data_IF_772899855415
#
_entry.id   IF_772899855415
#
_cell.length_a   1.000
_cell.length_b   1.000
_cell.length_c   1.000
_cell.angle_alpha   90.00
_cell.angle_beta   90.00
_cell.angle_gamma   90.00
#
_symmetry.space_group_name_H-M   'P 1'
#
loop_
_entity.id
_entity.type
_entity.pdbx_description
1 polymer ?
#
# COMPACT_ATOMS: atom_id res chain seq x y z
N UNK A 1 -16.59 9.36 19.07
CA UNK A 1 -16.37 10.14 18.07
C UNK A 1 -15.13 9.54 17.15
N UNK A 2 -15.88 9.43 15.72
CA UNK A 2 -14.96 8.49 14.71
C UNK A 2 -13.89 8.18 14.55
N UNK A 3 -12.93 9.46 14.96
CA UNK A 3 -11.39 10.09 14.61
C UNK A 3 -10.97 9.69 15.91
N UNK A 4 -11.70 9.36 17.27
CA UNK A 4 -10.69 8.51 18.97
C UNK A 4 -10.55 7.44 18.65
N UNK A 5 -12.02 6.75 17.91
CA UNK A 5 -11.95 5.25 17.71
C UNK A 5 -10.88 4.74 16.89
N UNK A 6 -10.59 5.49 15.45
CA UNK A 6 -9.87 5.18 14.33
C UNK A 6 -8.22 5.62 14.89
N UNK A 7 -8.17 6.12 15.70
CA UNK A 7 -6.57 6.33 16.00
C UNK A 7 -6.44 4.96 17.26
N UNK A 8 -7.23 4.87 18.37
CA UNK A 8 -7.05 3.63 18.98
C UNK A 8 -6.89 2.45 18.17
N UNK A 9 -8.16 2.18 17.54
CA UNK A 9 -7.45 1.14 16.37
C UNK A 9 -6.27 0.74 15.87
N UNK A 10 -5.45 2.30 15.22
CA UNK A 10 -4.34 2.11 14.63
C UNK A 10 -3.00 1.78 15.64
N UNK A 11 -3.41 2.35 17.13
CA UNK A 11 -2.37 2.08 17.67
C UNK A 11 -2.70 0.66 18.22
N UNK A 12 -3.82 -0.13 18.18
CA UNK A 12 -3.93 -1.58 18.64
C UNK A 12 -2.94 -2.35 17.74
N UNK A 13 -3.28 -1.64 16.21
CA UNK A 13 -2.73 -2.57 15.20
C UNK A 13 -1.28 -2.34 15.30
N UNK A 14 -0.43 -1.06 15.37
CA UNK A 14 0.74 -0.75 15.71
C UNK A 14 1.26 -2.10 17.06
N UNK A 15 0.58 -1.97 17.91
CA UNK A 15 0.94 -3.18 18.88
C UNK A 15 1.19 -4.00 18.48
N UNK A 16 0.04 -4.88 18.33
CA UNK A 16 0.14 -6.21 17.40
C UNK A 16 1.23 -6.25 16.45
N UNK A 17 1.28 -5.69 15.58
CA UNK A 17 2.58 -5.82 15.13
C UNK A 17 3.82 -6.06 15.32
N UNK A 18 4.37 -4.83 16.24
CA UNK A 18 4.92 -4.81 17.03
C UNK A 18 5.95 -6.10 18.26
N UNK A 19 4.31 -6.57 18.62
CA UNK A 19 3.96 -8.01 19.36
C UNK A 19 4.75 -8.99 18.02
N UNK A 20 4.38 -9.24 17.08
CA UNK A 20 4.15 -9.89 15.87
C UNK A 20 5.68 -10.05 16.21
N UNK A 21 6.47 -8.74 15.46
CA UNK A 21 7.73 -8.73 15.25
C UNK A 21 8.67 -9.07 16.32
N UNK A 22 8.56 -8.99 17.36
CA UNK A 22 9.48 -9.21 18.44
C UNK A 22 9.22 -11.21 18.26
N UNK A 23 8.45 -11.74 18.59
CA UNK A 23 8.35 -13.30 18.11
C UNK A 23 8.92 -13.89 16.83
N UNK A 24 8.40 -12.99 16.00
CA UNK A 24 8.05 -13.65 14.56
C UNK A 24 9.49 -13.60 14.14
N UNK A 25 10.43 -12.62 14.42
CA UNK A 25 11.36 -12.26 13.74
C UNK A 25 13.22 -11.90 14.82
N UNK A 26 14.37 -11.68 14.32
CA UNK A 26 15.12 -11.13 15.19
C UNK A 26 15.66 -9.77 14.80
N UNK A 27 14.26 -9.20 14.34
CA UNK A 27 14.95 -7.80 14.06
C UNK A 27 14.39 -6.87 15.52
N UNK A 28 15.59 -6.07 15.40
CA UNK A 28 15.48 -4.74 16.66
C UNK A 28 14.09 -3.68 15.75
N UNK A 29 13.54 -2.75 17.00
CA UNK A 29 12.97 -1.92 16.41
C UNK A 29 13.51 -0.81 15.74
N UNK A 30 14.43 -0.58 15.34
CA UNK A 30 15.01 0.04 14.61
C UNK A 30 15.35 -0.38 13.22
N UNK A 31 15.64 -1.83 13.23
CA UNK A 31 15.37 -2.32 11.65
C UNK A 31 13.84 -2.02 11.18
N UNK A 32 12.97 -2.58 11.55
CA UNK A 32 11.54 -2.49 10.94
C UNK A 32 10.54 -1.54 11.35
N UNK A 33 10.90 -0.35 12.38
CA UNK A 33 10.45 0.34 12.36
C UNK A 33 9.78 1.49 11.04
N UNK A 34 10.93 1.92 9.90
CA UNK A 34 10.74 2.49 9.04
C UNK A 34 10.06 1.33 7.81
N UNK A 35 10.45 0.31 7.47
CA UNK A 35 8.84 -0.61 7.07
C UNK A 35 7.98 -0.37 7.23
N UNK A 36 8.00 -0.51 8.49
CA UNK A 36 6.58 -0.66 8.78
C UNK A 36 5.56 0.57 8.88
N UNK A 37 6.22 1.80 8.52
CA UNK A 37 5.46 3.15 8.83
C UNK A 37 5.47 3.24 7.24
N UNK A 38 6.24 2.87 6.42
CA UNK A 38 6.34 2.20 5.16
C UNK A 38 4.66 1.76 4.55
N UNK A 39 4.32 0.60 5.09
CA UNK A 39 3.45 -0.08 5.10
C UNK A 39 2.04 0.86 5.33
N UNK A 40 2.15 1.52 6.21
CA UNK A 40 1.18 2.54 6.65
C UNK A 40 0.87 3.50 6.01
N UNK A 41 1.77 4.48 5.29
CA UNK A 41 1.61 5.12 4.35
C UNK A 41 1.35 4.63 3.02
N UNK A 42 1.68 3.20 1.83
CA UNK A 42 1.15 2.41 1.45
C UNK A 42 -0.23 2.48 1.29
N UNK A 43 -0.70 1.73 2.64
CA UNK A 43 -2.27 1.39 2.56
C UNK A 43 -2.99 3.25 2.98
N UNK A 44 -2.84 4.24 3.27
CA UNK A 44 -3.22 5.67 3.47
C UNK A 44 -3.27 5.87 1.98
N UNK A 45 -2.28 5.97 1.08
CA UNK A 45 -2.02 6.23 -0.12
C UNK A 45 -3.22 5.35 -1.02
N UNK A 46 -3.13 4.02 -0.55
CA UNK A 46 -4.24 3.37 -1.47
C UNK A 46 -5.99 3.92 -1.35
N UNK A 47 -5.99 4.66 0.24
CA UNK A 47 -6.99 4.70 0.51
C UNK A 47 -7.36 6.16 0.36
N UNK A 48 -6.45 7.25 -0.27
CA UNK A 48 -6.56 8.01 -1.21
C UNK A 48 -6.75 8.31 -2.46
N UNK A 49 -6.22 7.26 -2.94
CA UNK A 49 -6.23 7.06 -4.41
C UNK A 49 -7.99 6.75 -4.63
N UNK A 50 -8.40 5.29 -3.96
CA UNK A 50 -10.05 5.11 -3.95
C UNK A 50 -10.76 5.98 -3.89
N UNK A 51 -10.69 7.02 -3.30
CA UNK A 51 -11.28 8.25 -3.06
C UNK A 51 -10.82 8.73 -3.99
N UNK A 52 -10.58 9.07 -4.42
CA UNK A 52 -10.06 10.25 -5.97
C UNK A 52 -10.60 9.40 -7.05
N UNK A 53 -10.31 8.29 -7.07
CA UNK A 53 -11.09 7.15 -8.17
C UNK A 53 -12.07 7.76 -8.18
N UNK A 54 -13.04 7.52 -7.14
CA UNK A 54 -14.82 7.52 -6.86
C UNK A 54 -14.88 8.94 -7.60
N UNK A 55 -14.08 9.58 -6.86
CA UNK A 55 -14.54 10.91 -7.34
C UNK A 55 -14.38 11.24 -8.80
N UNK A 56 -13.68 10.75 -9.71
CA UNK A 56 -13.29 10.82 -11.09
C UNK A 56 -14.21 10.32 -11.81
N UNK A 57 -14.87 8.65 -11.53
CA UNK A 57 -15.67 8.24 -12.06
C UNK A 57 -16.70 8.93 -11.45
N UNK A 58 -17.02 9.38 -10.83
CA UNK A 58 -18.52 10.32 -10.34
C UNK A 58 -18.88 11.23 -11.76
N UNK A 59 -17.54 11.45 -12.00
CA UNK A 59 -17.82 13.21 -12.80
C UNK A 59 -17.44 12.68 -14.50
N UNK A 60 -17.09 11.42 -14.74
CA UNK A 60 -17.23 10.92 -15.87
C UNK A 60 -18.25 10.70 -16.85
N UNK A 61 -18.33 11.22 -18.08
CA UNK A 61 -19.52 10.84 -19.00
C UNK A 61 -19.45 9.74 -19.39
N UNK A 62 -20.69 9.05 -19.41
CA UNK A 62 -21.17 7.97 -19.73
C UNK A 62 -21.07 7.76 -21.55
N UNK A 63 -20.55 7.33 -22.05
CA UNK A 63 -20.63 7.32 -23.58
C UNK A 63 -20.44 6.13 -23.88
N UNK A 64 -22.09 5.72 -24.53
CA UNK A 64 -22.24 4.16 -25.20
C UNK A 64 -22.11 3.35 -24.29
N UNK A 65 -22.52 3.67 -23.19
CA UNK A 65 -23.20 2.45 -21.98
C UNK A 65 -21.68 2.25 -21.34
N UNK A 66 -20.68 2.75 -21.44
CA UNK A 66 -19.11 2.36 -21.16
C UNK A 66 -18.84 3.95 -20.24
N UNK A 67 -18.04 3.62 -18.99
CA UNK A 67 -17.33 4.63 -18.63
C UNK A 67 -16.03 4.56 -18.91
N UNK A 68 -14.91 5.84 -19.87
CA UNK A 68 -14.06 5.73 -19.20
C UNK A 68 -12.88 5.15 -18.27
N UNK A 69 -12.08 4.82 -18.60
CA UNK A 69 -10.81 4.31 -17.21
C UNK A 69 -10.21 5.59 -16.97
N UNK A 70 -9.70 5.48 -15.34
CA UNK A 70 -9.24 6.13 -14.70
C UNK A 70 -7.49 6.24 -15.40
N UNK A 71 -6.87 7.43 -15.59
CA UNK A 71 -5.67 7.90 -15.92
C UNK A 71 -4.73 8.50 -15.23
N UNK A 72 -3.57 8.58 -15.09
CA UNK A 72 -2.99 8.95 -14.23
C UNK A 72 -3.04 10.66 -14.55
N UNK A 73 -3.36 11.28 -15.68
CA UNK A 73 -3.72 12.36 -15.96
C UNK A 73 -4.75 12.99 -14.80
N UNK A 74 -5.64 12.12 -14.98
CA UNK A 74 -7.17 12.51 -14.13
C UNK A 74 -7.04 12.80 -12.76
N UNK A 75 -5.85 11.77 -12.11
CA UNK A 75 -5.38 12.26 -10.66
C UNK A 75 -4.33 13.32 -10.83
N UNK A 76 -3.28 13.59 -11.59
CA UNK A 76 -2.80 14.69 -11.63
C UNK A 76 -3.47 16.02 -11.50
N UNK A 77 -4.63 16.20 -12.27
CA UNK A 77 -5.43 17.23 -12.15
C UNK A 77 -6.35 17.75 -10.69
N UNK A 78 -6.34 16.64 -9.88
CA UNK A 78 -7.00 16.73 -8.16
C UNK A 78 -5.53 17.27 -7.76
N UNK A 79 -4.27 17.14 -7.98
CA UNK A 79 -3.14 16.80 -7.16
C UNK A 79 -2.95 15.75 -6.43
N UNK A 80 -3.65 14.57 -6.74
CA UNK A 80 -3.68 13.31 -6.48
C UNK A 80 -2.60 12.18 -6.97
N UNK A 81 -2.18 11.24 -5.92
CA UNK A 81 -1.24 10.03 -6.91
C UNK A 81 -1.51 9.37 -7.38
N UNK A 82 -1.50 8.75 -8.59
CA UNK A 82 -1.87 8.06 -9.01
C UNK A 82 -1.66 6.31 -8.41
N UNK A 83 -2.00 5.33 -8.63
CA UNK A 83 -1.32 4.13 -8.14
C UNK A 83 -1.83 3.17 -9.05
N UNK A 84 -0.51 2.43 -9.93
CA UNK A 84 -0.64 1.36 -10.69
C UNK A 84 -1.19 0.21 -10.33
N UNK A 85 -2.05 -0.78 -10.89
CA UNK A 85 -2.41 -2.06 -10.06
C UNK A 85 -1.26 -2.42 -8.99
N UNK A 86 0.09 -2.92 -9.13
CA UNK A 86 1.08 -3.36 -8.17
C UNK A 86 1.56 -2.93 -7.24
N UNK A 87 1.02 -1.31 -7.14
CA UNK A 87 1.38 -0.86 -6.39
C UNK A 87 0.13 -0.20 -5.21
N UNK A 88 -1.25 -0.68 -5.62
CA UNK A 88 -2.47 -0.84 -5.14
C UNK A 88 -2.09 -1.94 -3.33
N UNK A 89 -2.71 -1.45 -2.42
CA UNK A 89 -2.69 -2.23 -1.31
C UNK A 89 -3.54 -3.77 -1.43
N UNK A 90 -4.60 -3.35 -2.09
CA UNK A 90 -5.70 -4.56 -2.06
C UNK A 90 -4.94 -5.77 -2.99
N UNK A 91 -4.04 -5.38 -4.18
CA UNK A 91 -3.32 -6.64 -4.45
C UNK A 91 -2.38 -6.83 -3.79
N UNK A 92 -1.43 -6.37 -3.29
CA UNK A 92 -0.62 -6.92 -2.48
C UNK A 92 -1.06 -7.87 -1.18
N UNK A 93 -2.30 -7.48 -0.47
CA UNK A 93 -2.83 -8.59 0.09
C UNK A 93 -3.70 -9.34 0.01
N UNK A 94 -3.87 -9.44 -1.61
CA UNK A 94 -4.87 -10.76 -2.09
C UNK A 94 -3.52 -11.21 -2.63
N UNK A 95 -2.41 -11.36 -3.10
CA UNK A 95 -1.31 -11.95 -3.23
C UNK A 95 -1.57 -13.78 -3.19
N UNK A 96 -1.11 -14.81 -3.95
CA UNK A 96 -1.32 -16.17 -3.78
C UNK A 96 0.20 -16.18 -2.73
N UNK A 97 0.08 -17.11 -1.66
CA UNK A 97 1.19 -17.53 -1.10
C UNK A 97 2.63 -17.75 -1.79
N UNK A 98 2.59 -18.76 -2.82
CA UNK A 98 4.13 -18.71 -3.52
C UNK A 98 4.21 -17.62 -4.49
N UNK A 99 4.87 -16.71 -4.35
CA UNK A 99 4.96 -15.47 -5.26
C UNK A 99 6.18 -16.33 -6.58
N UNK A 100 7.35 -17.15 -6.40
CA UNK A 100 7.84 -17.52 -7.37
C UNK A 100 6.88 -18.10 -8.85
N UNK A 101 5.84 -19.02 -8.45
CA UNK A 101 4.63 -19.29 -9.25
C UNK A 101 4.15 -18.48 -9.99
N UNK A 102 4.02 -17.18 -9.51
CA UNK A 102 2.72 -16.32 -10.03
C UNK A 102 3.73 -15.61 -11.44
N UNK A 103 4.98 -15.50 -11.58
CA UNK A 103 5.56 -15.10 -12.91
C UNK A 103 5.35 -13.38 -12.50
N UNK A 104 5.24 -12.70 -12.20
CA UNK A 104 5.72 -11.42 -11.70
C UNK A 104 6.44 -10.89 -11.42
N UNK A 105 6.86 -10.28 -12.67
CA UNK A 105 8.00 -9.17 -12.78
C UNK A 105 8.10 -7.68 -12.83
N UNK A 106 9.18 -7.09 -12.11
CA UNK A 106 9.65 -5.80 -11.90
C UNK A 106 9.42 -4.77 -12.85
N UNK A 107 9.91 -3.76 -12.35
CA UNK A 107 9.67 -1.98 -13.33
C UNK A 107 10.65 -2.60 -14.28
N UNK A 108 12.21 -3.08 -13.68
CA UNK A 108 13.19 -3.28 -14.99
C UNK A 108 12.99 -5.11 -15.56
N UNK A 109 11.89 -5.64 -15.26
CA UNK A 109 11.47 -6.79 -16.05
C UNK A 109 12.04 -8.07 -15.38
N UNK A 110 12.79 -7.71 -14.35
CA UNK A 110 13.44 -8.79 -13.38
C UNK A 110 12.60 -9.23 -12.27
N UNK A 111 12.47 -10.56 -12.64
CA UNK A 111 11.36 -11.22 -11.84
C UNK A 111 11.25 -11.57 -10.46
N UNK A 112 10.32 -11.38 -9.85
CA UNK A 112 9.54 -10.91 -8.58
C UNK A 112 9.44 -12.48 -7.61
N UNK A 113 10.46 -12.99 -6.66
CA UNK A 113 10.41 -14.48 -5.95
C UNK A 113 9.93 -14.17 -4.54
N UNK A 114 9.65 -12.98 -4.38
CA UNK A 114 9.20 -13.07 -2.52
C UNK A 114 8.33 -11.85 -2.72
N UNK A 115 7.80 -11.81 -1.29
CA UNK A 115 7.14 -11.02 -1.37
C UNK A 115 7.41 -9.80 -1.40
N UNK A 116 8.83 -10.15 -0.43
CA UNK A 116 9.10 -8.79 0.42
C UNK A 116 9.84 -8.05 -1.39
N UNK A 117 10.31 -8.33 -1.91
CA UNK A 117 10.71 -8.04 -4.00
C UNK A 117 9.29 -7.28 -4.51
N UNK A 118 8.32 -7.85 -4.18
CA UNK A 118 7.00 -7.71 -4.44
C UNK A 118 6.54 -6.34 -3.42
N UNK A 119 6.86 -6.11 -2.72
CA UNK A 119 6.69 -4.65 -1.72
C UNK A 119 7.38 -3.94 -2.08
N UNK A 120 8.51 -4.40 -2.36
CA UNK A 120 9.81 -3.26 -2.62
C UNK A 120 9.39 -2.61 -4.00
N UNK A 121 9.14 -3.04 -4.92
CA UNK A 121 8.61 -2.95 -5.83
C UNK A 121 7.58 -1.97 -5.88
N UNK A 122 6.90 -2.06 -5.35
CA UNK A 122 5.08 -1.53 -5.15
C UNK A 122 6.01 -0.12 -4.38
N UNK A 123 6.82 -0.04 -3.97
CA UNK A 123 7.41 1.10 -3.48
C UNK A 123 7.84 2.35 -4.54
N UNK A 124 8.46 1.44 -5.61
CA UNK A 124 9.15 2.19 -6.42
C UNK A 124 8.12 2.74 -7.29
N UNK A 125 7.21 1.80 -7.82
CA UNK A 125 6.35 2.58 -8.55
C UNK A 125 5.59 3.71 -7.91
N UNK A 126 5.47 3.66 -6.87
CA UNK A 126 5.02 4.86 -5.93
C UNK A 126 5.67 6.06 -6.38
N UNK A 127 7.06 5.77 -5.89
CA UNK A 127 8.13 6.66 -6.21
C UNK A 127 8.30 7.19 -7.67
N UNK A 128 7.97 6.84 -8.78
CA UNK A 128 8.13 7.05 -9.74
C UNK A 128 6.54 8.02 -10.20
N UNK A 129 5.80 8.16 -9.21
CA UNK A 129 4.32 8.77 -9.71
C UNK A 129 4.76 9.78 -8.92
N UNK A 130 5.27 10.12 -8.45
CA UNK A 130 5.78 11.68 -7.20
C UNK A 130 7.66 11.83 -7.55
N UNK A 131 7.80 13.20 -8.04
CA UNK A 131 9.15 13.17 -7.73
C UNK A 131 9.14 14.20 -6.21
N UNK A 132 8.52 14.26 -5.24
CA UNK A 132 8.63 14.47 -4.09
C UNK A 132 9.17 13.48 -3.01
N UNK A 133 8.60 11.99 -3.90
CA UNK A 133 8.91 10.81 -2.82
C UNK A 133 10.30 10.04 -3.48
N UNK A 134 10.97 10.32 -4.28
CA UNK A 134 12.11 9.99 -5.00
C UNK A 134 13.37 9.47 -4.19
N UNK A 135 13.49 8.37 -3.63
CA UNK A 135 14.35 8.10 -2.59
C UNK A 135 14.18 7.84 -1.11
N UNK A 136 12.32 8.26 -0.93
CA UNK A 136 12.14 8.40 0.16
C UNK A 136 11.88 7.22 0.77
N UNK A 137 10.97 6.55 0.02
CA UNK A 137 10.20 5.42 0.68
C UNK A 137 11.18 3.69 0.79
N UNK A 138 10.94 3.38 2.50
CA UNK A 138 11.58 2.05 2.46
C UNK A 138 11.60 0.87 1.29
N UNK A 139 12.87 0.81 0.87
CA UNK A 139 12.62 -1.09 0.00
C UNK A 139 13.05 -2.08 0.29
N UNK A 140 13.18 -2.38 1.67
CA UNK A 140 13.88 -3.28 2.66
C UNK A 140 13.05 -4.03 2.64
N UNK A 141 12.16 -4.48 2.76
CA UNK A 141 11.16 -5.46 2.62
C UNK A 141 11.43 -7.15 2.98
N UNK A 142 12.61 -7.20 2.12
CA UNK A 142 13.14 -8.70 1.84
C UNK A 142 13.58 -9.46 3.44
N UNK A 143 13.58 -8.56 4.25
CA UNK A 143 14.12 -8.44 5.37
C UNK A 143 13.19 -9.58 6.41
N UNK A 144 12.02 -9.25 5.79
CA UNK A 144 10.59 -10.19 6.35
C UNK A 144 10.65 -11.58 5.44
N UNK A 145 10.24 -12.93 6.23
CA UNK A 145 9.42 -13.79 5.19
C UNK A 145 8.16 -13.58 4.61
N UNK A 146 7.74 -14.47 3.79
CA UNK A 146 6.57 -14.23 3.22
C UNK A 146 4.98 -14.44 4.20
N UNK A 147 5.24 -15.51 5.10
CA UNK A 147 4.72 -15.30 6.24
C UNK A 147 4.61 -13.67 6.95
N UNK A 148 5.58 -13.31 7.54
CA UNK A 148 5.27 -12.16 8.75
C UNK A 148 4.72 -11.09 7.33
N UNK A 149 5.21 -10.90 6.39
CA UNK A 149 5.36 -9.55 5.65
C UNK A 149 3.80 -9.70 5.39
N UNK A 150 3.06 -11.09 5.58
CA UNK A 150 1.75 -10.91 4.71
C UNK A 150 0.91 -11.23 5.53
N UNK A 151 0.85 -11.05 7.41
CA UNK A 151 0.68 -10.75 8.67
C UNK A 151 0.97 -9.14 8.70
N UNK A 152 1.97 -8.12 8.06
CA UNK A 152 2.09 -7.52 8.59
C UNK A 152 0.91 -6.30 8.12
N UNK A 153 0.88 -6.47 6.02
CA UNK A 153 -0.45 -6.80 5.34
C UNK A 153 -1.40 -6.54 5.72
N UNK A 154 -1.93 -7.26 6.20
CA UNK A 154 -3.47 -7.73 6.68
C UNK A 154 -3.50 -7.40 8.26
N UNK A 155 -2.24 -6.93 8.87
CA UNK A 155 -2.83 -5.99 10.06
C UNK A 155 -2.98 -4.64 9.90
N UNK A 156 -2.64 -3.77 8.82
CA UNK A 156 -2.60 -2.61 8.44
C UNK A 156 -4.05 -2.26 7.30
N UNK A 157 -3.91 -3.49 6.95
CA UNK A 157 -5.28 -3.25 6.09
C UNK A 157 -6.56 -3.46 6.58
N UNK A 158 -7.17 -2.05 7.51
CA UNK A 158 -8.32 -1.80 8.21
C UNK A 158 -8.93 -0.77 7.96
N UNK A 159 -10.20 -0.38 8.26
CA UNK A 159 -10.57 0.61 8.25
C UNK A 159 -10.02 2.20 8.75
N UNK A 160 -9.24 1.89 9.80
CA UNK A 160 -8.96 2.89 10.51
C UNK A 160 -7.73 3.98 9.56
N UNK A 161 -7.58 3.99 8.46
CA UNK A 161 -6.59 4.19 7.65
C UNK A 161 -7.45 4.61 6.31
N UNK A 162 -8.46 4.55 6.36
CA UNK A 162 -9.71 4.59 5.28
C UNK A 162 -10.06 6.19 5.41
N UNK A 163 -9.61 7.20 4.54
CA UNK A 163 -9.59 8.29 4.39
C UNK A 163 -11.24 8.98 4.81
N UNK A 164 -12.38 8.46 4.66
CA UNK A 164 -13.26 8.94 4.64
C UNK A 164 -13.87 8.65 6.37
N UNK A 165 -13.43 7.89 6.90
CA UNK A 165 -13.27 7.76 8.50
C UNK A 165 -12.38 8.91 9.16
N UNK A 166 -11.21 9.67 8.64
CA UNK A 166 -10.33 10.73 8.56
C UNK A 166 -10.49 11.83 8.57
N UNK A 167 -12.05 12.49 8.21
CA UNK A 167 -11.86 13.32 7.89
C UNK A 167 -12.18 13.99 8.86
N UNK A 168 -11.39 15.56 8.65
CA UNK A 168 -11.44 16.80 10.01
C UNK A 168 -11.83 17.88 9.28
#
# INVERSE_FOLDING_TARGET
MAYNVNVKKLEADLWESADLLRAGSKLTSNQYCMPVLGLIFLRYAYSRFKLVEQEILKDRPVRGGRVLPVEQSDFAEKSALFLPKEAQYNYLVNLPANIPEQGLTGIEGNPLNSLGEVVNNAMELVEQQSEQLQGVLPKDYTIFSDELLGELLRIFNNDALDLSLIHI
#
